data_IF_633384714683
#
_entry.id   IF_633384714683
#
_cell.length_a   1.000
_cell.length_b   1.000
_cell.length_c   1.000
_cell.angle_alpha   90.00
_cell.angle_beta   90.00
_cell.angle_gamma   90.00
#
_symmetry.space_group_name_H-M   'P 1'
#
loop_
_entity.id
_entity.type
_entity.pdbx_description
1 polymer ?
#
# COMPACT_ATOMS: atom_id res chain seq x y z
N UNK A 1 -1.54 11.06 -11.08
CA UNK A 1 -1.59 9.62 -10.25
C UNK A 1 -3.56 10.00 -10.17
N UNK A 2 -4.14 10.77 -9.67
CA UNK A 2 -5.62 10.91 -10.05
C UNK A 2 -6.25 10.13 -10.88
N UNK A 3 -5.38 10.78 -12.31
CA UNK A 3 -6.27 10.39 -13.60
C UNK A 3 -5.47 8.81 -13.66
N UNK A 4 -5.05 8.00 -13.04
CA UNK A 4 -4.59 6.80 -12.90
C UNK A 4 -5.53 5.64 -11.83
N UNK A 5 -6.74 6.58 -11.04
CA UNK A 5 -7.71 6.05 -10.48
C UNK A 5 -6.66 5.10 -8.65
N UNK A 6 -5.50 6.11 -8.67
CA UNK A 6 -4.83 6.07 -7.18
C UNK A 6 -5.38 7.00 -6.43
N UNK A 7 -6.36 6.57 -5.91
CA UNK A 7 -7.37 7.84 -4.83
C UNK A 7 -7.02 7.70 -3.34
N UNK A 8 -6.94 6.71 -2.96
CA UNK A 8 -6.69 6.13 -1.39
C UNK A 8 -4.90 6.98 -1.16
N UNK A 9 -3.76 6.22 -1.71
CA UNK A 9 -2.86 6.76 -1.83
C UNK A 9 -2.38 8.27 -2.07
N UNK A 10 -3.15 8.82 -2.59
CA UNK A 10 -3.32 10.49 -3.06
C UNK A 10 -3.62 10.93 -1.78
N UNK A 11 -4.72 10.69 -1.26
CA UNK A 11 -5.39 11.46 0.08
C UNK A 11 -4.58 11.34 1.42
N UNK A 12 -3.76 9.88 1.09
CA UNK A 12 -2.74 9.82 2.19
C UNK A 12 -1.70 11.33 1.98
N UNK A 13 -0.92 11.18 0.67
CA UNK A 13 -0.27 12.38 0.53
C UNK A 13 -0.42 13.74 0.19
N UNK A 14 -1.23 14.24 0.01
CA UNK A 14 -2.32 15.37 -0.56
C UNK A 14 -1.58 16.50 0.98
N UNK A 15 -1.04 16.03 2.28
CA UNK A 15 -0.63 17.38 2.91
C UNK A 15 1.06 17.37 2.58
N UNK A 16 1.60 16.69 1.40
CA UNK A 16 2.71 16.79 1.67
C UNK A 16 3.69 17.64 0.19
N UNK A 17 4.51 18.86 0.88
CA UNK A 17 5.36 19.71 -0.12
C UNK A 17 5.86 18.89 -1.20
N UNK A 18 5.99 18.14 -1.40
CA UNK A 18 6.68 16.67 -2.04
C UNK A 18 5.44 15.94 -3.06
N UNK A 19 5.78 15.74 -4.02
CA UNK A 19 4.93 15.28 -4.57
C UNK A 19 4.58 13.32 -4.42
N UNK A 20 3.77 12.56 -4.39
CA UNK A 20 3.63 11.28 -4.20
C UNK A 20 4.71 10.39 -4.95
N UNK A 21 5.15 9.47 -5.19
CA UNK A 21 5.23 8.36 -6.48
C UNK A 21 5.18 7.13 -5.83
N UNK A 22 4.74 6.36 -6.62
CA UNK A 22 4.08 5.03 -6.72
C UNK A 22 5.48 4.66 -7.67
N UNK A 23 7.08 3.90 -7.09
CA UNK A 23 7.94 3.37 -7.82
C UNK A 23 7.62 2.08 -8.08
N UNK A 24 7.38 1.57 -9.50
CA UNK A 24 8.15 0.48 -9.76
C UNK A 24 8.90 -0.24 -10.51
N UNK A 25 9.76 -1.28 -10.01
CA UNK A 25 10.79 -1.87 -10.68
C UNK A 25 10.12 -3.03 -11.17
N UNK A 26 10.97 -3.40 -12.49
CA UNK A 26 10.05 -4.94 -13.07
C UNK A 26 12.08 -5.79 -13.37
N UNK A 27 11.80 -6.22 -12.90
CA UNK A 27 12.76 -7.42 -13.38
C UNK A 27 12.31 -8.57 -14.10
N UNK A 28 12.47 -9.06 -15.41
CA UNK A 28 12.08 -9.82 -16.34
C UNK A 28 13.24 -11.23 -15.85
N UNK A 29 12.81 -12.13 -15.42
CA UNK A 29 13.88 -13.61 -15.33
C UNK A 29 13.24 -14.44 -16.37
N UNK A 30 13.10 -15.63 -16.08
CA UNK A 30 13.32 -16.48 -17.02
C UNK A 30 11.68 -16.30 -17.91
N UNK A 31 11.63 -16.10 -19.49
CA UNK A 31 10.73 -15.77 -20.40
C UNK A 31 9.40 -16.73 -20.16
N UNK A 32 9.54 -18.07 -20.18
CA UNK A 32 8.99 -19.26 -20.16
C UNK A 32 8.16 -19.66 -18.82
N UNK A 33 8.74 -18.74 -17.60
CA UNK A 33 8.10 -18.75 -16.48
C UNK A 33 6.52 -17.58 -15.93
N UNK A 34 5.44 -18.43 -15.82
CA UNK A 34 4.38 -17.89 -15.22
C UNK A 34 4.17 -17.20 -14.24
N UNK A 35 5.28 -17.48 -13.56
CA UNK A 35 5.53 -17.00 -11.81
C UNK A 35 6.00 -15.65 -11.98
N UNK A 36 5.37 -14.61 -11.28
CA UNK A 36 4.80 -13.00 -11.38
C UNK A 36 4.81 -12.83 -9.76
N UNK A 37 5.83 -13.04 -9.08
CA UNK A 37 5.99 -12.15 -7.68
C UNK A 37 6.37 -10.86 -7.43
N UNK A 38 5.65 -10.09 -7.04
CA UNK A 38 5.41 -8.49 -6.54
C UNK A 38 5.95 -8.54 -5.04
N UNK A 39 6.93 -7.49 -4.95
CA UNK A 39 7.27 -7.33 -3.76
C UNK A 39 6.72 -5.88 -3.26
N UNK A 40 5.49 -5.63 -2.60
CA UNK A 40 5.08 -4.32 -2.26
C UNK A 40 5.25 -3.48 -1.09
N UNK A 41 6.00 -2.45 -0.66
CA UNK A 41 6.66 -2.18 0.28
C UNK A 41 5.70 -0.69 0.91
N UNK A 42 5.97 -0.26 2.42
CA UNK A 42 4.72 1.08 2.70
C UNK A 42 6.11 1.74 2.58
N UNK A 43 5.93 3.07 1.63
CA UNK A 43 7.40 3.88 1.51
C UNK A 43 6.62 5.16 2.18
N UNK A 44 6.07 5.58 3.32
CA UNK A 44 5.64 6.57 4.14
C UNK A 44 6.88 6.93 4.64
N UNK A 45 7.71 8.37 3.90
CA UNK A 45 8.87 8.66 4.53
C UNK A 45 8.40 9.51 5.90
N UNK A 46 7.21 10.07 6.28
CA UNK A 46 6.77 10.85 7.55
C UNK A 46 5.10 11.01 8.21
N UNK A 47 5.05 10.53 9.01
CA UNK A 47 3.83 10.08 9.62
C UNK A 47 3.34 11.33 9.95
N UNK A 48 3.21 12.86 9.58
CA UNK A 48 2.53 13.48 9.68
C UNK A 48 1.14 13.30 9.19
N UNK A 49 0.02 12.96 10.27
CA UNK A 49 -1.65 12.96 9.99
C UNK A 49 -2.03 14.61 9.58
N UNK A 50 -2.96 14.23 8.99
CA UNK A 50 -3.81 15.78 8.71
C UNK A 50 -4.27 16.30 7.24
N UNK A 51 -3.75 15.04 6.34
CA UNK A 51 -3.92 15.53 4.91
C UNK A 51 -5.76 14.97 4.81
N UNK A 52 -6.23 14.14 5.58
CA UNK A 52 -7.47 14.01 5.76
C UNK A 52 -7.98 13.84 6.98
N UNK A 53 -9.68 13.92 7.39
CA UNK A 53 -10.20 13.87 8.62
C UNK A 53 -10.90 12.51 8.91
N UNK A 54 -11.24 12.22 10.04
CA UNK A 54 -11.59 11.02 10.49
C UNK A 54 -13.41 11.43 9.71
N UNK A 55 -14.23 10.67 9.89
CA UNK A 55 -15.31 10.50 8.95
C UNK A 55 -15.43 10.83 7.10
N UNK A 56 -14.35 11.34 6.59
CA UNK A 56 -14.09 11.44 5.03
C UNK A 56 -14.32 9.85 4.09
N UNK A 57 -14.69 10.26 3.74
CA UNK A 57 -14.82 8.66 2.41
C UNK A 57 -13.73 9.35 1.25
N UNK A 58 -13.09 8.25 1.05
CA UNK A 58 -12.09 8.51 0.09
C UNK A 58 -11.93 6.71 -0.63
N UNK A 59 -11.88 7.20 -1.90
CA UNK A 59 -12.26 6.17 -3.04
C UNK A 59 -10.33 5.13 -2.92
N UNK A 60 -10.41 4.24 -3.70
CA UNK A 60 -9.45 3.62 -4.32
C UNK A 60 -9.88 2.64 -5.69
N UNK A 61 -8.10 2.30 -5.94
CA UNK A 61 -8.20 1.70 -7.17
C UNK A 61 -8.83 0.57 -7.68
N UNK A 62 -9.11 -0.14 -6.55
CA UNK A 62 -10.16 -1.06 -6.51
C UNK A 62 -11.74 -0.49 -6.76
N UNK A 63 -11.85 0.81 -6.94
CA UNK A 63 -13.18 1.51 -7.04
C UNK A 63 -14.43 1.00 -5.96
N UNK A 64 -13.53 0.54 -4.72
CA UNK A 64 -14.53 0.75 -3.35
C UNK A 64 -13.80 2.06 -2.59
N UNK A 65 -15.05 2.56 -1.78
CA UNK A 65 -14.94 3.63 -0.42
C UNK A 65 -14.67 2.97 0.66
N UNK A 66 -13.94 4.39 1.22
CA UNK A 66 -13.10 3.95 2.54
C UNK A 66 -13.61 4.78 3.63
N UNK A 67 -13.94 4.79 4.71
CA UNK A 67 -14.12 5.49 5.62
C UNK A 67 -13.23 5.55 6.11
N UNK A 68 -12.74 6.80 6.67
CA UNK A 68 -11.36 7.03 7.60
C UNK A 68 -12.14 7.22 8.83
N UNK A 69 -12.03 6.13 9.67
CA UNK A 69 -11.76 6.11 11.13
C UNK A 69 -10.83 6.90 11.86
N UNK A 70 -9.73 6.58 11.67
CA UNK A 70 -8.59 7.32 11.85
C UNK A 70 -7.39 7.50 11.02
N UNK A 71 -6.81 9.02 11.11
CA UNK A 71 -5.95 9.58 10.24
C UNK A 71 -4.63 8.44 10.22
N UNK A 72 -4.00 7.91 11.11
CA UNK A 72 -2.91 7.41 11.42
C UNK A 72 -3.14 6.02 11.41
N UNK A 73 -3.93 5.56 10.49
CA UNK A 73 -4.35 4.43 9.71
C UNK A 73 -3.81 4.57 8.19
N UNK A 74 -2.50 5.28 8.40
CA UNK A 74 -3.14 5.68 6.65
C UNK A 74 -2.09 4.98 5.82
N UNK A 75 -0.82 3.48 6.61
CA UNK A 75 -0.28 2.85 6.01
C UNK A 75 -0.92 2.14 4.96
N UNK A 76 -2.29 1.62 5.39
CA UNK A 76 -3.22 0.65 4.91
C UNK A 76 -3.77 1.51 4.05
N UNK A 77 -3.73 2.51 3.53
CA UNK A 77 -4.55 2.89 2.65
C UNK A 77 -3.63 3.19 1.71
N UNK A 78 -2.51 3.18 1.68
CA UNK A 78 -1.26 3.58 0.71
C UNK A 78 -1.02 2.38 0.43
N UNK A 79 -1.22 1.10 1.21
CA UNK A 79 -0.85 -0.50 0.63
C UNK A 79 -2.07 -0.42 -0.50
N UNK A 80 -3.11 -0.30 -0.05
CA UNK A 80 -4.60 -0.89 -0.65
C UNK A 80 -4.11 -0.57 -2.46
N UNK A 81 -4.29 0.63 -2.51
CA UNK A 81 -3.66 1.01 -3.88
C UNK A 81 -2.42 0.27 -4.77
N UNK A 82 -1.29 -0.10 -3.73
CA UNK A 82 0.00 -0.48 -4.52
C UNK A 82 -0.77 -2.10 -4.81
N UNK A 83 -1.02 -2.82 -3.66
CA UNK A 83 -1.45 -4.05 -3.91
C UNK A 83 -2.22 -4.04 -5.26
N UNK A 84 -3.24 -3.14 -5.56
CA UNK A 84 -4.70 -3.32 -6.01
C UNK A 84 -3.23 -3.17 -7.80
N UNK A 85 -2.31 -2.32 -7.61
CA UNK A 85 -1.63 -2.13 -8.70
C UNK A 85 -0.78 -3.38 -9.56
N UNK A 86 -0.29 -4.13 -8.44
CA UNK A 86 0.15 -5.17 -8.85
C UNK A 86 -0.25 -6.62 -9.08
N UNK A 87 -1.80 -6.46 -8.18
CA UNK A 87 -2.52 -7.74 -8.84
C UNK A 87 -3.25 -7.83 -10.33
N UNK A 88 -3.20 -6.38 -10.87
CA UNK A 88 -4.04 -5.80 -11.95
C UNK A 88 -3.41 -5.14 -13.55
N UNK A 89 -2.37 -4.53 -12.74
CA UNK A 89 -1.44 -4.00 -13.92
C UNK A 89 -0.46 -4.77 -14.31
N UNK A 90 -0.03 -5.19 -13.44
CA UNK A 90 1.32 -6.41 -13.14
C UNK A 90 1.06 -7.93 -13.35
N UNK A 91 0.09 -7.86 -12.94
CA UNK A 91 -0.67 -8.91 -12.77
C UNK A 91 0.24 -10.41 -12.06
N UNK A 92 0.60 -9.92 -10.46
CA UNK A 92 1.21 -10.93 -10.04
C UNK A 92 0.69 -12.17 -9.56
N UNK A 93 1.09 -13.01 -9.58
CA UNK A 93 0.22 -14.32 -8.73
C UNK A 93 0.53 -14.81 -7.24
N UNK A 94 1.84 -13.78 -7.12
CA UNK A 94 2.16 -13.82 -5.60
C UNK A 94 2.93 -12.70 -5.39
N UNK A 95 1.92 -12.10 -3.66
CA UNK A 95 2.32 -10.85 -3.19
C UNK A 95 3.61 -11.29 -2.46
N UNK A 96 4.28 -10.59 -1.53
CA UNK A 96 4.98 -9.96 0.40
C UNK A 96 4.75 -8.56 0.02
N UNK A 97 3.90 -8.53 1.04
CA UNK A 97 3.94 -7.01 1.70
C UNK A 97 4.80 -6.59 2.87
N UNK A 98 5.41 -5.61 2.74
CA UNK A 98 6.53 -5.42 3.97
C UNK A 98 6.13 -3.90 4.76
N UNK A 99 5.21 -3.89 5.53
CA UNK A 99 5.30 -2.82 6.28
C UNK A 99 5.61 -2.50 7.42
N UNK A 100 5.84 -1.77 7.91
CA UNK A 100 5.76 -1.12 9.43
C UNK A 100 4.20 -0.61 10.03
N UNK A 101 3.33 -1.28 9.88
CA UNK A 101 1.93 -0.78 10.04
C UNK A 101 1.65 -0.64 11.07
N UNK A 102 2.19 -1.60 12.29
CA UNK A 102 1.50 -1.30 13.67
C UNK A 102 2.08 -1.67 14.90
N UNK A 103 2.14 -1.05 15.65
CA UNK A 103 2.92 -1.24 17.47
C UNK A 103 2.11 -2.67 17.98
N UNK A 104 0.68 -3.06 17.77
CA UNK A 104 0.37 -4.27 18.00
C UNK A 104 1.09 -5.56 17.41
N UNK A 105 1.60 -5.75 16.36
CA UNK A 105 3.16 -6.86 15.99
C UNK A 105 3.53 -6.70 17.14
N UNK A 106 4.34 -5.96 17.79
CA UNK A 106 5.39 -6.06 18.30
C UNK A 106 4.83 -6.79 20.13
N UNK A 107 3.32 -6.52 19.83
CA UNK A 107 2.80 -7.18 21.57
C UNK A 107 2.29 -8.33 21.02
N UNK A 108 2.19 -8.55 19.98
CA UNK A 108 1.81 -10.16 19.24
C UNK A 108 2.99 -11.42 19.15
N UNK A 109 4.30 -10.25 18.71
CA UNK A 109 5.19 -11.47 17.96
C UNK A 109 6.61 -11.04 19.10
N UNK A 110 6.68 -10.27 19.81
CA UNK A 110 7.98 -9.29 20.51
C UNK A 110 8.50 -8.79 19.55
N UNK A 111 9.82 -8.74 20.08
CA UNK A 111 10.56 -7.47 19.00
C UNK A 111 11.52 -7.96 18.23
N UNK A 112 11.49 -9.17 17.83
CA UNK A 112 12.91 -9.81 16.99
C UNK A 112 12.47 -10.80 16.08
N UNK A 113 10.60 -10.77 15.66
CA UNK A 113 9.90 -11.47 14.97
C UNK A 113 9.08 -10.59 14.21
N UNK A 114 9.23 -10.76 13.17
CA UNK A 114 8.14 -10.13 11.58
C UNK A 114 6.79 -10.84 11.74
N UNK A 115 5.73 -9.89 11.47
CA UNK A 115 4.35 -10.20 10.90
C UNK A 115 4.61 -9.98 8.63
N UNK A 116 4.50 -11.53 8.80
CA UNK A 116 4.53 -12.03 7.11
C UNK A 116 3.06 -11.77 6.74
N UNK A 117 2.91 -11.15 5.66
CA UNK A 117 1.74 -11.70 4.93
C UNK A 117 2.01 -11.90 3.78
N UNK A 118 1.92 -13.20 3.34
CA UNK A 118 1.40 -13.62 2.09
C UNK A 118 0.22 -13.84 1.00
N UNK A 119 0.00 -13.19 0.39
CA UNK A 119 -1.00 -13.43 -0.64
C UNK A 119 -0.70 -14.17 -2.07
N UNK A 120 -1.13 -15.47 -1.87
CA UNK A 120 -1.35 -16.14 -3.41
C UNK A 120 -2.78 -15.85 -3.93
N UNK A 121 -2.78 -15.52 -5.03
CA UNK A 121 -4.03 -14.47 -5.84
C UNK A 121 -4.43 -15.02 -7.16
#
# INVERSE_FOLDING_TARGET
>A
MEKAGVEAFLAVSKGSSQEPQLIVMNYEGDPKSNNKLALVGKGLTFNSGGAYKPGDIIGSMSRKTIEVLNTDAEGRLTLADALWYAVKTLKANRIVDVATLTGACIVALGNINISKRFLDI
#
